data_IF_405066929319
#
_entry.id   IF_405066929319
#
_cell.length_a   1.000
_cell.length_b   1.000
_cell.length_c   1.000
_cell.angle_alpha   90.00
_cell.angle_beta   90.00
_cell.angle_gamma   90.00
#
_symmetry.space_group_name_H-M   'P 1'
#
loop_
_entity.id
_entity.type
_entity.pdbx_description
1 polymer ?
#
# COMPACT_ATOMS: atom_id res chain seq x y z
N UNK A 1 1.55 -26.20 0.49
CA UNK A 1 2.27 -25.40 0.69
C UNK A 1 2.59 -24.44 1.67
N UNK A 2 3.33 -24.81 2.70
CA UNK A 2 3.71 -24.08 3.74
C UNK A 2 3.85 -22.30 3.69
N UNK A 3 3.00 -21.52 3.51
CA UNK A 3 3.08 -19.86 3.78
C UNK A 3 3.60 -19.25 4.53
N UNK A 4 5.05 -19.44 4.15
CA UNK A 4 6.35 -18.53 4.89
C UNK A 4 5.86 -17.17 5.23
N UNK A 5 6.31 -16.63 6.32
CA UNK A 5 5.92 -15.16 6.37
C UNK A 5 6.65 -14.04 5.45
N UNK A 6 6.25 -13.53 4.58
CA UNK A 6 7.26 -12.55 3.69
C UNK A 6 7.94 -11.22 4.81
N UNK A 7 6.26 -10.90 5.11
CA UNK A 7 6.83 -9.54 6.24
C UNK A 7 6.82 -9.85 7.92
N UNK A 8 7.98 -9.64 8.59
CA UNK A 8 7.88 -9.73 10.54
C UNK A 8 8.47 -8.50 10.85
N UNK A 9 7.56 -7.76 12.27
CA UNK A 9 8.07 -6.54 12.63
C UNK A 9 7.54 -7.21 14.33
N UNK A 10 9.41 -6.72 14.57
CA UNK A 10 9.38 -7.67 15.76
C UNK A 10 9.81 -6.58 17.24
N UNK A 11 8.91 -6.23 17.83
CA UNK A 11 8.75 -4.93 19.40
C UNK A 11 9.55 -3.81 18.44
N UNK A 12 8.53 -3.24 17.52
CA UNK A 12 9.24 -1.79 16.59
C UNK A 12 8.37 -0.84 17.59
N UNK A 13 9.19 0.27 18.05
CA UNK A 13 9.26 0.79 18.46
C UNK A 13 9.64 2.75 17.86
N UNK A 14 8.86 3.56 17.21
CA UNK A 14 9.08 4.99 16.94
C UNK A 14 8.72 6.11 18.00
N UNK A 15 9.34 7.14 18.22
CA UNK A 15 9.23 7.87 19.29
C UNK A 15 9.25 9.37 18.05
N UNK A 16 8.63 10.87 18.26
CA UNK A 16 8.84 11.83 17.92
C UNK A 16 9.13 12.89 19.31
N UNK A 17 10.13 13.34 19.44
CA UNK A 17 10.23 13.72 20.98
C UNK A 17 9.54 12.78 22.12
N UNK A 18 8.66 13.15 22.14
CA UNK A 18 7.93 12.02 23.62
C UNK A 18 6.64 11.69 23.02
N UNK A 19 6.36 12.53 22.12
CA UNK A 19 5.32 11.13 21.44
C UNK A 19 5.86 9.60 21.11
N UNK A 20 4.97 8.60 21.55
CA UNK A 20 5.21 7.61 21.15
C UNK A 20 4.12 7.10 20.18
N UNK A 21 4.91 7.33 18.64
CA UNK A 21 3.90 6.94 17.43
C UNK A 21 3.74 5.07 17.17
N UNK A 22 4.93 4.49 17.85
CA UNK A 22 4.21 3.20 17.73
C UNK A 22 5.57 2.65 18.75
N UNK A 23 4.76 1.89 19.96
CA UNK A 23 4.93 1.35 20.60
C UNK A 23 4.93 -0.41 20.65
N UNK A 24 5.77 -0.86 20.64
CA UNK A 24 6.31 -2.36 20.74
C UNK A 24 5.21 -3.18 19.77
N UNK A 25 5.03 -2.77 18.53
CA UNK A 25 4.54 -3.22 17.62
C UNK A 25 5.34 -4.76 17.03
N UNK A 26 4.35 -5.98 17.52
CA UNK A 26 4.80 -7.15 16.84
C UNK A 26 4.07 -7.68 15.80
N UNK A 27 4.51 -8.03 14.71
CA UNK A 27 3.10 -8.21 13.67
C UNK A 27 4.03 -9.09 12.21
N UNK A 28 3.40 -10.31 12.30
CA UNK A 28 3.53 -10.74 10.90
C UNK A 28 2.85 -11.24 9.72
N UNK A 29 3.01 -11.06 8.38
CA UNK A 29 2.15 -11.28 6.88
C UNK A 29 3.16 -12.04 6.52
N UNK A 30 1.81 -13.61 6.24
CA UNK A 30 1.99 -14.53 5.18
C UNK A 30 1.95 -13.99 3.58
N UNK A 31 2.58 -14.60 2.84
CA UNK A 31 3.23 -14.47 1.76
C UNK A 31 1.64 -14.79 1.25
N UNK A 32 0.96 -14.18 0.15
CA UNK A 32 -0.11 -14.43 -0.61
C UNK A 32 -1.52 -13.50 0.04
N UNK A 33 -1.22 -13.61 1.67
CA UNK A 33 -2.75 -12.94 2.43
C UNK A 33 -2.61 -11.16 1.73
N UNK A 34 -3.78 -10.94 1.92
CA UNK A 34 -4.43 -9.67 1.91
C UNK A 34 -4.75 -9.68 3.83
N UNK A 35 -3.81 -8.38 3.94
CA UNK A 35 -3.73 -8.09 5.37
C UNK A 35 -4.34 -6.48 5.89
N UNK A 36 -5.43 -5.95 6.12
CA UNK A 36 -5.57 -4.94 6.75
C UNK A 36 -5.28 -4.63 8.11
N UNK A 37 -4.66 -3.20 8.03
CA UNK A 37 -4.24 -2.21 9.50
C UNK A 37 -5.32 -1.19 9.47
N UNK A 38 -6.15 -1.09 10.12
CA UNK A 38 -7.34 -0.41 10.74
C UNK A 38 -7.25 -0.19 12.18
N UNK A 39 -7.78 1.31 12.55
CA UNK A 39 -8.15 1.74 13.72
C UNK A 39 -7.93 3.55 13.88
N UNK A 40 -8.27 3.77 15.01
CA UNK A 40 -8.98 5.13 15.07
C UNK A 40 -7.60 6.17 14.12
N UNK A 41 -8.12 7.37 14.24
CA UNK A 41 -7.13 8.84 13.66
C UNK A 41 -5.53 8.71 15.10
N UNK A 42 -4.77 8.94 14.82
CA UNK A 42 -3.91 8.76 15.37
C UNK A 42 -2.77 7.33 16.07
N UNK A 43 -3.73 6.41 15.90
CA UNK A 43 -3.42 4.69 15.88
C UNK A 43 -1.87 4.48 15.95
N UNK A 44 -1.31 5.39 14.75
CA UNK A 44 -0.20 4.87 14.24
C UNK A 44 0.25 4.13 13.06
N UNK A 45 -0.80 3.84 12.32
CA UNK A 45 -1.06 3.52 11.46
C UNK A 45 0.02 4.24 9.70
N UNK A 46 0.11 5.38 9.51
CA UNK A 46 0.79 5.95 8.84
C UNK A 46 1.91 5.95 8.91
N UNK A 47 2.49 6.24 10.74
CA UNK A 47 3.91 5.99 10.99
C UNK A 47 4.17 4.53 10.61
N UNK A 48 4.01 3.56 11.20
CA UNK A 48 4.00 2.19 10.41
C UNK A 48 4.42 1.85 9.31
N UNK A 49 3.48 2.29 8.25
CA UNK A 49 3.82 2.40 7.17
C UNK A 49 5.46 3.02 6.47
N UNK A 50 5.24 4.03 6.89
CA UNK A 50 6.80 4.94 7.43
C UNK A 50 7.70 4.11 7.59
N UNK A 51 7.58 3.68 8.81
CA UNK A 51 8.80 2.58 8.83
C UNK A 51 8.93 1.57 7.98
N UNK A 52 8.16 1.00 7.42
CA UNK A 52 8.12 -0.27 6.30
C UNK A 52 8.82 0.06 5.29
N UNK A 53 8.30 1.15 4.96
CA UNK A 53 8.48 1.72 3.29
C UNK A 53 10.31 2.38 3.67
N UNK A 54 10.66 2.08 4.85
CA UNK A 54 11.93 2.89 5.01
C UNK A 54 11.84 4.70 5.13
N UNK A 55 10.86 5.25 5.05
CA UNK A 55 11.00 6.76 5.16
C UNK A 55 11.21 7.33 6.49
N UNK A 56 11.08 6.43 7.38
CA UNK A 56 11.60 6.61 9.05
C UNK A 56 12.33 5.54 9.36
N UNK A 57 13.20 5.96 10.04
CA UNK A 57 13.85 5.11 10.81
C UNK A 57 13.02 4.56 12.19
N UNK A 58 13.16 3.15 12.15
CA UNK A 58 12.40 3.13 13.65
C UNK A 58 13.68 3.37 15.04
N UNK A 59 12.95 3.73 16.33
CA UNK A 59 13.81 3.83 17.24
C UNK A 59 14.41 2.63 18.28
N UNK A 60 13.67 1.32 17.75
CA UNK A 60 13.74 0.15 18.73
C UNK A 60 13.45 -0.75 17.48
N UNK A 61 13.50 -1.79 17.61
CA UNK A 61 13.17 -2.88 16.91
C UNK A 61 13.51 -3.62 15.72
N UNK A 62 13.03 -4.32 15.02
CA UNK A 62 13.63 -5.15 13.81
C UNK A 62 12.01 -5.54 12.91
N UNK A 63 12.60 -5.24 11.24
CA UNK A 63 11.87 -4.96 10.26
C UNK A 63 12.38 -6.03 9.24
N UNK A 64 12.09 -7.58 8.98
CA UNK A 64 12.30 -8.29 8.62
C UNK A 64 11.14 -8.73 6.88
N UNK A 65 12.10 -8.70 5.82
CA UNK A 65 11.17 -9.15 4.39
C UNK A 65 11.96 -10.02 4.28
N UNK A 66 10.93 -11.14 3.52
CA UNK A 66 11.91 -12.52 3.23
C UNK A 66 12.62 -12.93 4.23
N UNK A 67 12.73 -13.04 5.84
CA UNK A 67 13.77 -12.83 6.12
C UNK A 67 14.71 -12.11 6.33
N UNK A 68 15.18 -11.00 5.39
CA UNK A 68 16.04 -10.36 5.21
C UNK A 68 16.00 -9.09 6.48
N UNK A 69 16.57 -8.65 7.28
CA UNK A 69 16.40 -7.36 7.88
C UNK A 69 16.76 -6.29 7.01
N UNK A 70 15.77 -5.35 6.82
CA UNK A 70 15.49 -3.99 5.91
C UNK A 70 15.76 -2.69 7.35
N UNK A 71 15.73 -2.60 8.66
CA UNK A 71 15.47 -1.93 9.46
C UNK A 71 16.09 -0.85 9.20
N UNK A 72 15.91 0.51 8.87
CA UNK A 72 16.36 1.67 8.54
C UNK A 72 17.14 1.66 7.05
N UNK A 73 16.71 1.12 6.23
CA UNK A 73 17.45 0.97 5.02
C UNK A 73 16.34 1.96 3.84
N UNK A 74 17.08 2.51 3.49
CA UNK A 74 16.24 3.53 2.60
C UNK A 74 15.09 2.77 1.34
N UNK A 75 13.82 4.09 1.39
CA UNK A 75 13.08 3.64 0.47
C UNK A 75 13.53 2.98 -1.40
N UNK A 76 14.28 3.19 -1.49
CA UNK A 76 14.82 2.86 -3.11
C UNK A 76 15.18 0.95 -3.09
N UNK A 77 16.43 0.60 -2.33
CA UNK A 77 16.48 -0.02 -1.64
C UNK A 77 15.41 -1.25 -1.31
N UNK A 78 14.86 -0.41 -0.43
CA UNK A 78 13.29 -1.50 -0.11
C UNK A 78 12.54 -2.19 -1.11
N UNK A 79 12.38 -0.95 -1.97
CA UNK A 79 11.38 -1.46 -3.58
C UNK A 79 12.29 -1.76 -4.31
N UNK A 80 13.38 -2.32 -4.53
CA UNK A 80 14.30 -3.12 -5.28
C UNK A 80 14.27 -4.35 -4.70
N UNK A 81 13.44 -4.67 -3.57
CA UNK A 81 13.51 -5.88 -2.72
C UNK A 81 12.44 -6.75 -3.32
N UNK A 82 11.34 -5.72 -3.84
CA UNK A 82 10.42 -6.53 -4.48
C UNK A 82 9.16 -5.69 -3.31
N UNK A 83 9.35 -4.75 -2.78
CA UNK A 83 8.41 -4.34 -1.78
C UNK A 83 7.97 -2.81 -2.12
N UNK A 84 6.48 -2.71 -2.85
CA UNK A 84 6.07 -1.24 -3.13
C UNK A 84 4.76 -0.55 -2.19
N UNK A 85 5.25 0.72 -2.31
CA UNK A 85 4.23 1.58 -1.51
C UNK A 85 3.74 2.40 -2.63
N UNK A 86 1.98 2.40 -2.25
CA UNK A 86 0.64 3.88 -3.12
C UNK A 86 1.70 4.90 -1.80
N UNK A 87 0.98 6.24 -1.70
CA UNK A 87 1.30 7.20 -1.40
C UNK A 87 0.08 7.81 -1.17
N UNK A 88 0.27 8.19 0.07
CA UNK A 88 -0.89 9.09 0.62
C UNK A 88 -1.74 10.54 -0.10
N UNK A 89 -0.66 10.47 -1.10
CA UNK A 89 -0.83 11.99 -2.32
C UNK A 89 -0.69 11.38 -3.29
N UNK A 90 -1.47 11.55 -4.45
CA UNK A 90 -1.58 10.88 -5.19
C UNK A 90 -0.29 11.38 -6.33
N UNK A 91 0.39 10.54 -6.71
CA UNK A 91 2.05 10.48 -7.24
C UNK A 91 2.09 9.83 -8.72
N UNK A 92 1.61 10.95 -8.96
CA UNK A 92 1.16 10.76 -10.77
C UNK A 92 2.41 12.24 -11.90
N UNK A 93 2.76 11.93 -12.44
CA UNK A 93 3.13 13.03 -13.13
C UNK A 93 1.86 13.78 -14.15
N UNK A 94 1.02 15.22 -13.81
CA UNK A 94 0.38 15.52 -13.88
C UNK A 94 0.05 15.92 -16.17
N UNK A 95 1.54 16.00 -16.10
CA UNK A 95 1.71 16.96 -17.18
C UNK A 95 1.91 16.08 -18.09
N UNK A 96 2.37 14.33 -18.06
CA UNK A 96 2.40 13.61 -18.60
C UNK A 96 1.65 12.37 -18.97
N UNK A 97 1.43 12.47 -20.29
CA UNK A 97 0.08 11.39 -20.62
C UNK A 97 -0.03 10.45 -19.86
N UNK A 98 -1.10 9.99 -19.54
CA UNK A 98 -1.29 8.10 -18.75
C UNK A 98 -0.18 6.96 -19.33
N UNK A 99 -0.20 6.57 -21.01
CA UNK A 99 0.65 5.42 -21.10
C UNK A 99 2.66 6.74 -20.80
N UNK A 100 2.72 7.94 -20.59
CA UNK A 100 4.06 8.02 -20.30
C UNK A 100 4.55 7.87 -18.79
N UNK A 101 3.09 7.94 -18.13
CA UNK A 101 3.65 7.70 -16.57
C UNK A 101 3.94 6.90 -16.42
N UNK A 102 2.92 5.61 -16.80
CA UNK A 102 3.04 3.94 -16.66
C UNK A 102 4.61 3.55 -17.81
N UNK A 103 4.97 3.74 -18.71
CA UNK A 103 6.11 4.11 -19.70
C UNK A 103 7.10 3.82 -18.66
N UNK A 104 7.53 5.03 -18.42
CA UNK A 104 8.35 5.49 -17.09
C UNK A 104 8.70 4.40 -16.17
N UNK A 105 8.01 4.36 -15.98
CA UNK A 105 8.15 3.35 -14.65
C UNK A 105 8.84 1.62 -15.01
N UNK A 106 8.30 1.40 -15.68
CA UNK A 106 8.43 0.01 -16.59
C UNK A 106 9.90 0.48 -17.27
N UNK A 107 10.68 1.51 -18.13
CA UNK A 107 11.32 1.91 -18.46
C UNK A 107 12.72 1.94 -17.00
N UNK A 108 12.16 2.45 -16.07
CA UNK A 108 13.05 2.02 -15.36
C UNK A 108 13.33 0.95 -13.90
N UNK A 109 11.90 -0.26 -14.35
CA UNK A 109 12.09 -1.82 -14.07
C UNK A 109 13.47 -2.41 -14.77
N UNK A 110 13.03 -1.80 -16.12
CA UNK A 110 13.92 -2.60 -16.76
C UNK A 110 15.19 -1.98 -17.01
N UNK A 111 15.90 -0.96 -16.39
CA UNK A 111 17.14 -1.00 -16.49
C UNK A 111 17.39 0.20 -17.90
N UNK A 112 16.39 0.38 -18.45
CA UNK A 112 16.56 1.32 -19.82
C UNK A 112 17.29 2.86 -20.00
N UNK A 113 18.42 3.38 -19.58
CA UNK A 113 18.86 4.56 -19.15
C UNK A 113 19.41 4.77 -20.63
N UNK A 114 19.00 5.80 -21.08
CA UNK A 114 19.36 6.66 -22.42
C UNK A 114 20.31 5.96 -23.11
N UNK A 115 20.30 4.74 -23.67
CA UNK A 115 21.25 3.63 -24.37
C UNK A 115 20.16 3.41 -25.79
N UNK A 116 19.98 4.18 -27.06
CA UNK A 116 19.42 4.75 -28.15
C UNK A 116 19.60 2.86 -28.59
N UNK A 117 20.91 2.39 -29.17
CA UNK A 117 21.64 1.52 -29.47
C UNK A 117 21.15 0.45 -29.34
N UNK A 118 21.18 -0.15 -28.48
CA UNK A 118 20.34 -1.77 -28.23
C UNK A 118 19.37 -1.93 -27.79
N UNK A 119 18.24 -1.66 -28.25
CA UNK A 119 17.13 -1.52 -27.20
C UNK A 119 15.98 -1.33 -27.98
N UNK A 120 16.33 -1.07 -29.26
CA UNK A 120 14.12 -1.76 -29.87
C UNK A 120 13.61 -3.29 -29.46
N UNK A 121 14.54 -3.90 -29.24
CA UNK A 121 13.57 -5.11 -28.31
C UNK A 121 13.18 -5.01 -27.28
N UNK A 122 13.73 -4.22 -26.34
CA UNK A 122 13.37 -3.98 -24.94
C UNK A 122 12.55 -2.87 -24.56
N UNK A 123 12.42 -1.90 -25.75
CA UNK A 123 11.01 -0.39 -25.97
C UNK A 123 9.59 -1.44 -26.39
N UNK A 124 10.39 -2.26 -27.22
CA UNK A 124 9.19 -2.87 -28.02
C UNK A 124 8.13 -3.83 -26.94
N UNK A 125 9.06 -4.31 -25.85
CA UNK A 125 8.51 -5.39 -24.56
C UNK A 125 7.85 -4.28 -23.61
N UNK A 126 9.00 -2.93 -23.33
CA UNK A 126 8.33 -2.46 -22.46
C UNK A 126 6.74 -1.54 -23.26
N UNK A 127 6.97 -1.23 -24.10
CA UNK A 127 5.48 -0.66 -24.84
C UNK A 127 4.49 -1.75 -24.23
N UNK A 128 4.64 -2.97 -24.71
CA UNK A 128 4.04 -4.32 -24.74
C UNK A 128 3.42 -4.36 -23.40
N UNK A 129 4.18 -4.51 -22.39
CA UNK A 129 3.80 -4.30 -21.31
C UNK A 129 2.92 -2.98 -20.25
N UNK A 130 3.46 -1.80 -20.82
CA UNK A 130 2.49 -0.79 -20.38
C UNK A 130 0.99 -0.78 -20.94
N UNK A 131 0.97 -1.17 -22.63
CA UNK A 131 -0.23 -1.65 -22.74
C UNK A 131 -1.31 -2.23 -21.72
N UNK A 132 -0.25 -4.02 -21.24
CA UNK A 132 -0.75 -4.31 -20.54
C UNK A 132 -1.27 -4.16 -19.44
N UNK A 133 -0.75 -2.88 -18.82
CA UNK A 133 -0.81 -2.83 -17.51
C UNK A 133 -2.06 -1.55 -17.73
N UNK A 134 -2.17 -1.06 -18.77
CA UNK A 134 -3.14 0.29 -19.13
C UNK A 134 -4.77 -0.68 -19.11
N UNK A 135 -4.51 -1.56 -19.78
CA UNK A 135 -5.81 -2.46 -19.92
C UNK A 135 -6.07 -3.13 -18.60
N UNK A 136 -5.11 -3.43 -17.67
CA UNK A 136 -4.91 -4.14 -16.22
C UNK A 136 -6.02 -3.14 -15.23
N UNK A 137 -5.92 -1.85 -15.58
CA UNK A 137 -5.96 -0.65 -14.50
C UNK A 137 -7.24 -0.28 -15.49
N UNK A 138 -7.81 0.11 -16.69
CA UNK A 138 -8.83 0.27 -17.26
C UNK A 138 -8.75 1.46 -18.11
N UNK A 139 -7.39 1.79 -18.18
CA UNK A 139 -6.85 3.17 -18.69
C UNK A 139 -6.53 2.93 -20.39
N UNK A 140 -6.57 2.12 -20.78
CA UNK A 140 -5.99 1.95 -22.07
C UNK A 140 -6.45 3.10 -23.03
N UNK A 141 -7.87 3.51 -23.05
CA UNK A 141 -8.51 4.41 -24.23
C UNK A 141 -8.55 5.94 -23.70
N UNK A 142 -7.67 6.60 -22.05
CA UNK A 142 -7.14 7.40 -22.50
C UNK A 142 -5.69 7.62 -21.94
N UNK A 143 -4.94 6.60 -23.23
CA UNK A 143 -3.57 6.43 -22.94
C UNK A 143 -2.96 7.64 -23.23
N UNK A 144 -3.22 8.56 -24.16
CA UNK A 144 -2.75 9.74 -24.71
C UNK A 144 -3.56 10.98 -23.58
N UNK A 145 -4.72 10.83 -23.10
CA UNK A 145 -4.44 11.68 -21.97
C UNK A 145 -3.95 12.25 -21.17
N UNK A 146 -3.82 13.45 -20.52
CA UNK A 146 -2.53 13.98 -19.35
C UNK A 146 -3.11 13.48 -18.12
N UNK A 147 -2.60 13.00 -17.88
CA UNK A 147 -3.23 12.57 -16.02
C UNK A 147 -3.25 13.52 -15.61
N UNK A 148 -2.72 14.38 -15.18
CA UNK A 148 -3.69 15.61 -14.38
C UNK A 148 -5.41 16.29 -15.22
N UNK A 149 -5.96 15.92 -15.99
CA UNK A 149 -6.98 15.73 -16.43
C UNK A 149 -7.92 14.32 -16.24
N UNK A 150 -7.34 13.46 -15.45
CA UNK A 150 -8.31 12.24 -14.99
C UNK A 150 -9.37 12.59 -14.31
N UNK A 151 -10.40 11.95 -14.07
CA UNK A 151 -10.99 11.97 -12.66
C UNK A 151 -10.06 11.77 -11.48
N UNK A 152 -10.65 11.99 -10.48
CA UNK A 152 -9.87 11.52 -9.44
C UNK A 152 -9.88 10.25 -9.17
N UNK A 153 -11.03 9.20 -9.33
CA UNK A 153 -10.59 7.49 -9.10
C UNK A 153 -9.73 6.79 -10.56
N UNK A 154 -9.82 7.48 -11.82
CA UNK A 154 -9.10 7.33 -12.33
C UNK A 154 -7.02 7.66 -11.85
N UNK A 155 -7.09 8.96 -11.72
CA UNK A 155 -6.36 8.84 -10.72
C UNK A 155 -5.45 8.13 -9.91
N UNK A 156 -6.04 7.84 -9.16
CA UNK A 156 -6.32 6.68 -7.93
C UNK A 156 -5.91 5.39 -8.58
N UNK A 157 -6.93 5.09 -9.52
CA UNK A 157 -6.70 4.02 -10.53
C UNK A 157 -4.78 3.92 -11.40
N UNK A 158 -4.61 4.65 -11.81
CA UNK A 158 -3.33 5.41 -12.46
C UNK A 158 -1.78 4.73 -11.56
N UNK A 159 -2.38 5.58 -10.04
CA UNK A 159 -1.73 5.34 -9.12
C UNK A 159 -1.12 4.06 -8.57
N UNK A 160 -2.55 3.38 -8.26
CA UNK A 160 -2.39 1.57 -7.96
C UNK A 160 -1.38 0.98 -9.40
N UNK A 161 -1.96 1.01 -10.59
CA UNK A 161 -0.76 0.80 -11.75
C UNK A 161 0.75 1.09 -11.84
N UNK A 162 1.01 2.28 -10.95
CA UNK A 162 2.17 2.02 -11.54
C UNK A 162 2.86 2.31 -9.58
N UNK A 163 2.29 1.66 -8.64
CA UNK A 163 3.00 1.28 -7.63
C UNK A 163 3.37 -0.66 -7.85
N UNK A 164 2.10 -1.04 -8.68
CA UNK A 164 2.24 -2.84 -9.71
C UNK A 164 3.15 -3.24 -10.46
N UNK A 165 3.38 -1.77 -11.18
CA UNK A 165 4.13 -1.71 -12.44
C UNK A 165 5.59 -2.29 -12.40
N UNK A 166 6.50 -1.83 -10.84
CA UNK A 166 7.50 -2.85 -10.78
C UNK A 166 7.32 -4.31 -10.25
N UNK A 167 5.85 -4.59 -10.28
CA UNK A 167 6.28 -6.15 -10.22
C UNK A 167 6.20 -6.69 -8.59
N UNK A 168 6.01 -6.00 -7.55
CA UNK A 168 6.70 -6.40 -6.16
C UNK A 168 5.65 -7.46 -5.67
N UNK A 169 6.64 -8.07 -4.87
CA UNK A 169 5.74 -9.21 -3.64
C UNK A 169 5.07 -9.31 -3.04
N UNK A 170 5.32 -7.80 -2.41
CA UNK A 170 4.69 -7.03 -1.07
C UNK A 170 4.02 -5.69 -1.76
N UNK A 171 3.16 -5.49 -1.42
CA UNK A 171 2.06 -4.38 -1.75
C UNK A 171 1.50 -3.81 -0.83
N UNK A 172 1.78 -1.88 -0.23
CA UNK A 172 1.57 -1.53 0.79
C UNK A 172 0.83 -0.11 0.26
N UNK A 173 -0.95 -0.16 0.49
CA UNK A 173 -1.67 0.44 -0.15
C UNK A 173 -2.28 1.53 1.50
N UNK A 174 -2.02 2.97 1.08
CA UNK A 174 -2.27 3.31 2.57
C UNK A 174 -3.84 4.49 1.70
N UNK A 175 -4.72 3.96 2.05
CA UNK A 175 -6.13 4.48 2.06
C UNK A 175 -6.19 4.69 0.17
N UNK A 176 -6.05 3.91 -0.26
CA UNK A 176 -6.13 3.83 -1.60
C UNK A 176 -7.55 4.82 -2.15
N UNK A 177 -8.87 4.78 -1.36
CA UNK A 177 -10.06 4.50 -1.31
C UNK A 177 -10.41 6.15 -0.64
N UNK A 178 -9.52 6.56 -0.36
CA UNK A 178 -10.40 8.42 0.79
C UNK A 178 -10.39 9.35 -0.25
N UNK A 179 -11.69 10.13 -0.30
CA UNK A 179 -12.05 11.05 -0.64
C UNK A 179 -13.04 10.08 -1.99
N UNK A 180 -13.31 9.01 -2.20
CA UNK A 180 -14.01 9.05 -3.11
C UNK A 180 -15.60 8.89 -3.16
N UNK A 181 -16.25 8.34 -3.73
CA UNK A 181 -17.75 8.18 -3.92
C UNK A 181 -17.93 7.16 -3.76
N UNK A 182 -18.92 6.46 -3.12
CA UNK A 182 -19.24 5.36 -3.41
C UNK A 182 -19.19 3.96 -4.27
N UNK A 183 -19.32 4.95 -5.64
CA UNK A 183 -19.30 4.12 -7.03
C UNK A 183 -17.53 3.94 -7.20
N UNK A 184 -17.15 5.19 -7.14
CA UNK A 184 -15.85 5.05 -7.27
C UNK A 184 -15.01 4.04 -6.48
N UNK A 185 -15.56 3.84 -5.05
CA UNK A 185 -14.50 2.97 -4.12
C UNK A 185 -14.83 1.97 -4.71
N UNK A 186 -16.22 1.41 -5.46
CA UNK A 186 -16.66 0.15 -5.30
C UNK A 186 -15.43 -0.45 -6.77
N UNK A 187 -15.71 0.51 -7.59
CA UNK A 187 -14.43 0.36 -8.68
C UNK A 187 -13.02 0.38 -8.39
N UNK A 188 -12.86 0.95 -7.24
CA UNK A 188 -11.57 0.56 -6.72
C UNK A 188 -10.95 -0.93 -6.14
N UNK A 189 -12.07 -0.97 -5.47
CA UNK A 189 -12.20 -2.33 -4.19
C UNK A 189 -11.97 -3.23 -5.87
N UNK A 190 -12.77 -3.17 -6.82
CA UNK A 190 -12.19 -4.12 -8.30
C UNK A 190 -11.02 -4.49 -8.61
N UNK A 191 -10.79 -3.24 -8.80
CA UNK A 191 -9.10 -2.65 -9.66
C UNK A 191 -8.23 -3.33 -8.69
N UNK A 192 -8.58 -3.58 -7.55
CA UNK A 192 -7.36 -3.79 -6.28
C UNK A 192 -7.41 -5.08 -6.42
N UNK A 193 -8.77 -6.11 -5.98
CA UNK A 193 -8.40 -7.20 -5.94
C UNK A 193 -8.49 -7.92 -7.37
N UNK A 194 -8.54 -7.34 -8.60
CA UNK A 194 -7.74 -7.88 -9.53
C UNK A 194 -6.34 -7.47 -10.20
N UNK A 195 -6.05 -6.85 -9.24
CA UNK A 195 -4.33 -6.20 -9.71
C UNK A 195 -3.34 -6.95 -8.50
N UNK A 196 -3.65 -7.47 -7.85
CA UNK A 196 -3.40 -7.78 -6.61
C UNK A 196 -3.19 -9.33 -6.28
N UNK A 197 -3.93 -10.03 -7.37
CA UNK A 197 -4.22 -11.60 -7.25
C UNK A 197 -2.69 -12.17 -7.31
N UNK A 198 -2.68 -13.52 -6.34
CA UNK A 198 -0.99 -14.03 -6.25
C UNK A 198 -0.34 -12.69 -5.62
N UNK A 199 -0.66 -11.55 -5.32
CA UNK A 199 0.64 -10.78 -4.68
C UNK A 199 -0.07 -10.86 -3.01
N UNK A 200 0.94 -10.54 -2.39
CA UNK A 200 0.79 -10.04 -0.96
C UNK A 200 0.27 -8.94 -0.60
N UNK A 201 -0.90 -8.29 -0.15
CA UNK A 201 -1.50 -6.76 0.19
C UNK A 201 -1.54 -6.86 1.81
N UNK A 202 -1.22 -5.45 1.99
CA UNK A 202 -1.29 -4.82 3.40
C UNK A 202 -1.75 -3.57 2.76
N UNK A 203 -2.73 -2.81 3.37
CA UNK A 203 -3.30 -1.67 3.29
C UNK A 203 -4.20 -1.50 4.30
N UNK A 204 -4.05 -0.20 4.33
CA UNK A 204 -4.20 0.69 5.80
C UNK A 204 -5.80 1.46 4.79
N UNK A 205 -6.89 1.09 6.13
CA UNK A 205 -7.94 1.50 5.15
C UNK A 205 -9.14 2.07 6.36
N UNK A 206 -10.00 2.84 6.11
CA UNK A 206 -11.11 3.47 7.54
C UNK A 206 -12.68 2.56 7.07
N UNK A 207 -12.61 2.74 5.71
CA UNK A 207 -14.05 1.78 5.00
C UNK A 207 -13.84 0.31 5.38
N UNK A 208 -15.39 -0.09 6.07
CA UNK A 208 -15.24 -1.33 6.70
C UNK A 208 -15.73 -2.12 5.14
N UNK A 209 -16.40 -1.48 4.21
CA UNK A 209 -16.81 -2.16 3.25
C UNK A 209 -15.71 -2.93 2.10
N UNK A 210 -14.65 -1.55 1.85
CA UNK A 210 -12.93 -1.92 1.86
C UNK A 210 -12.96 -2.83 2.73
N UNK A 211 -12.29 -3.09 3.55
CA UNK A 211 -11.32 -3.75 4.10
C UNK A 211 -11.99 -5.27 4.02
N UNK A 212 -13.53 -5.55 4.68
CA UNK A 212 -14.06 -6.39 4.69
C UNK A 212 -14.27 -7.47 3.46
N UNK A 213 -14.09 -6.53 1.93
CA UNK A 213 -14.22 -6.78 0.85
C UNK A 213 -12.83 -7.49 0.19
N UNK A 214 -11.60 -6.80 0.51
CA UNK A 214 -10.45 -7.19 0.25
C UNK A 214 -9.21 -7.96 1.49
N UNK A 215 -9.64 -7.83 2.79
CA UNK A 215 -8.33 -8.55 3.66
C UNK A 215 -9.15 -10.00 4.23
N UNK A 216 -7.71 -10.80 4.18
CA UNK A 216 -8.03 -12.27 4.57
C UNK A 216 -7.89 -12.09 6.11
N UNK A 217 -7.12 -11.16 6.87
CA UNK A 217 -6.41 -10.93 8.42
C UNK A 217 -6.69 -9.26 8.22
N UNK A 218 -7.41 -8.93 9.67
CA UNK A 218 -7.35 -7.98 10.29
C UNK A 218 -6.37 -7.49 11.09
N UNK A 219 -5.55 -6.45 11.67
CA UNK A 219 -5.21 -6.11 12.38
C UNK A 219 -5.05 -4.92 12.90
N UNK A 220 -5.70 -5.09 13.85
CA UNK A 220 -6.52 -3.21 14.86
C UNK A 220 -5.47 -2.45 15.74
N UNK A 221 -4.86 -1.53 15.33
CA UNK A 221 -4.27 -0.71 16.41
C UNK A 221 -5.11 0.36 16.79
N UNK A 222 -4.23 0.93 18.19
CA UNK A 222 -5.10 1.64 18.85
C UNK A 222 -3.70 2.49 19.90
N UNK A 223 -3.30 3.97 19.87
CA UNK A 223 -2.44 4.70 20.70
C UNK A 223 -1.06 3.63 20.16
N UNK A 224 -0.51 3.46 18.78
CA UNK A 224 0.39 3.11 18.68
C UNK A 224 0.92 1.50 19.02
N UNK A 225 0.20 0.69 19.68
CA UNK A 225 -0.30 -0.75 19.93
C UNK A 225 -1.06 -1.49 19.22
N UNK A 226 -1.03 -2.95 18.65
CA UNK A 226 -1.43 -3.92 18.52
C UNK A 226 -2.49 -4.16 19.46
N UNK A 227 -4.18 -4.06 18.83
CA UNK A 227 -5.18 -4.50 20.21
C UNK A 227 -5.72 -5.86 19.88
N UNK A 228 -5.78 -6.64 18.72
CA UNK A 228 -5.79 -7.44 17.67
C UNK A 228 -5.65 -7.98 16.53
N UNK A 229 -5.58 -8.66 16.04
CA UNK A 229 -5.37 -9.58 15.09
C UNK A 229 -6.23 -10.78 14.65
N UNK A 230 -7.18 -10.90 13.97
CA UNK A 230 -8.00 -11.69 13.25
C UNK A 230 -8.14 -11.79 11.87
N UNK A 231 -9.04 -12.66 11.39
CA UNK A 231 -10.32 -12.69 10.57
C UNK A 231 -11.06 -11.86 10.53
N UNK A 232 -11.81 -11.33 9.07
CA UNK A 232 -12.84 -10.53 9.18
C UNK A 232 -14.28 -11.01 10.30
N UNK A 233 -14.49 -12.19 10.42
CA UNK A 233 -15.16 -12.59 10.79
C UNK A 233 -15.12 -12.39 12.38
N UNK A 234 -13.80 -12.55 13.03
CA UNK A 234 -13.67 -12.22 14.49
C UNK A 234 -13.58 -10.96 14.76
N UNK A 235 -13.10 -10.45 14.35
CA UNK A 235 -12.88 -8.51 14.23
C UNK A 235 -14.06 -7.70 14.68
N UNK A 236 -14.87 -8.34 13.42
CA UNK A 236 -16.48 -8.20 13.42
C UNK A 236 -16.73 -8.13 14.91
N UNK A 237 -16.82 -9.50 15.84
CA UNK A 237 -17.15 -9.58 17.10
C UNK A 237 -16.78 -9.37 18.22
N UNK A 238 -15.57 -9.02 17.98
CA UNK A 238 -14.35 -8.91 19.00
C UNK A 238 -15.11 -7.31 19.78
N UNK A 239 -15.03 -7.25 20.90
CA UNK A 239 -15.51 -5.89 21.91
C UNK A 239 -14.73 -4.72 22.27
N UNK A 240 -13.10 -5.65 21.82
CA UNK A 240 -12.02 -4.60 22.01
C UNK A 240 -12.00 -3.51 20.88
N UNK A 241 -12.16 -4.36 19.84
CA UNK A 241 -12.36 -3.36 18.59
C UNK A 241 -13.54 -2.55 18.69
N UNK A 242 -14.37 -2.48 19.14
CA UNK A 242 -15.88 -1.64 19.46
C UNK A 242 -15.19 -0.90 20.26
N UNK A 243 -14.53 -0.83 21.23
CA UNK A 243 -14.49 -0.18 22.09
C UNK A 243 -13.27 0.77 21.93
N UNK A 244 -12.11 0.39 20.90
CA UNK A 244 -10.96 1.01 20.42
C UNK A 244 -11.77 2.15 19.53
N UNK A 245 -13.04 2.07 18.70
CA UNK A 245 -13.79 3.04 17.91
C UNK A 245 -14.59 3.90 18.54
N UNK A 246 -15.45 3.60 19.39
CA UNK A 246 -16.13 4.01 20.60
C UNK A 246 -15.65 5.23 21.35
N UNK A 247 -14.37 4.61 21.82
CA UNK A 247 -13.61 5.24 22.67
C UNK A 247 -13.21 6.90 22.64
N UNK A 248 -13.30 7.20 20.72
CA UNK A 248 -12.63 8.19 20.28
C UNK A 248 -14.02 9.25 20.21
N UNK A 249 -15.10 8.37 20.31
CA UNK A 249 -16.45 9.51 20.40
C UNK A 249 -16.48 10.63 21.64
N UNK A 250 -15.79 10.12 22.69
CA UNK A 250 -15.67 10.53 24.18
C UNK A 250 -14.87 12.19 23.97
N UNK A 251 -13.94 11.77 23.13
CA UNK A 251 -12.89 13.20 23.21
C UNK A 251 -13.47 14.23 22.17
N UNK A 252 -14.37 14.34 21.31
CA UNK A 252 -15.00 15.55 20.56
C UNK A 252 -16.15 16.01 21.18
N UNK A 253 -16.59 15.93 22.05
CA UNK A 253 -17.74 16.67 22.90
C UNK A 253 -17.08 17.36 24.06
N UNK A 254 -15.91 18.17 24.63
CA UNK A 254 -15.33 18.44 25.76
C UNK A 254 -14.52 19.75 24.75
N UNK A 255 -14.92 20.75 24.41
CA UNK A 255 -14.76 22.19 24.44
C UNK A 255 -15.34 23.36 23.94
#
# INVERSE_FOLDING_TARGET
>A
MEGGMILEIKDLYKHFGDLMAVDGISLSVEKGNRHAIIGPNGAGKTTLFNLLSGRFRPSRGQILFRGRDITGMPPYRISRLGMARSFQIINVFPQLSVFENVHTVLMSKHNIRYDFLRSLKRWKKVTEETFRLLEQIGLVDKKDVSAGFLSYGEQRGLEVGLTIASDPELILLDEPTAGMSMDETRQAIKLIDRVTQGKTLVIIEHDMEVIFSLADVITVMQYGKVVTTGSPEEIRKDQRVKEAYLGDSKHVGAS
#
